data_IF_885182390899
#
_entry.id   IF_885182390899
#
_cell.length_a   1.000
_cell.length_b   1.000
_cell.length_c   1.000
_cell.angle_alpha   90.00
_cell.angle_beta   90.00
_cell.angle_gamma   90.00
#
_symmetry.space_group_name_H-M   'P 1'
#
loop_
_entity.id
_entity.type
_entity.pdbx_description
1 polymer ?
#
# COMPACT_ATOMS: atom_id res chain seq x y z
N UNK A 1 4.86 -5.84 -26.15
CA UNK A 1 3.48 -5.36 -27.01
C UNK A 1 2.04 -6.29 -26.32
N UNK A 2 0.72 -5.32 -26.42
CA UNK A 2 -0.27 -6.10 -25.11
C UNK A 2 -0.13 -6.12 -23.69
N UNK A 3 0.52 -5.26 -23.14
CA UNK A 3 0.43 -5.02 -21.78
C UNK A 3 0.33 -3.46 -21.52
N UNK A 4 -0.37 -3.14 -20.26
CA UNK A 4 -0.21 -1.95 -19.79
C UNK A 4 1.15 -1.66 -19.31
N UNK A 5 1.96 0.43 -19.58
CA UNK A 5 3.25 0.54 -18.81
C UNK A 5 2.97 0.69 -17.47
N UNK A 6 4.32 0.55 -17.09
CA UNK A 6 4.15 0.71 -15.99
C UNK A 6 3.72 1.84 -14.97
N UNK A 7 3.86 2.67 -15.77
CA UNK A 7 2.83 4.26 -15.59
C UNK A 7 1.42 3.73 -15.88
N UNK A 8 1.17 3.62 -16.48
CA UNK A 8 -0.27 3.40 -16.43
C UNK A 8 -1.27 2.34 -15.73
N UNK A 9 -0.53 1.22 -15.19
CA UNK A 9 -0.63 0.78 -14.18
C UNK A 9 -0.58 1.31 -12.95
N UNK A 10 0.59 2.12 -12.29
CA UNK A 10 0.45 2.65 -11.44
C UNK A 10 -0.42 3.77 -10.84
N UNK A 11 -0.84 4.21 -12.02
CA UNK A 11 -2.14 5.65 -11.57
C UNK A 11 -3.31 4.86 -11.51
N UNK A 12 -3.90 3.80 -12.70
CA UNK A 12 -4.60 3.05 -11.92
C UNK A 12 -4.66 2.65 -10.88
N UNK A 13 -3.92 1.74 -10.12
CA UNK A 13 -3.57 1.47 -9.01
C UNK A 13 -4.10 2.17 -8.26
N UNK A 14 -2.70 3.65 -7.78
CA UNK A 14 -3.03 4.65 -6.88
C UNK A 14 -4.49 5.42 -7.04
N UNK A 15 -5.00 5.45 -8.54
CA UNK A 15 -6.36 5.81 -8.37
C UNK A 15 -7.43 5.12 -7.76
N UNK A 16 -7.40 3.95 -8.18
CA UNK A 16 -8.21 3.13 -7.23
C UNK A 16 -8.40 3.31 -5.80
N UNK A 17 -7.09 2.92 -5.40
CA UNK A 17 -6.85 3.13 -3.55
C UNK A 17 -7.26 4.36 -3.30
N UNK A 18 -6.86 5.72 -3.99
CA UNK A 18 -7.23 6.69 -3.56
C UNK A 18 -8.47 6.66 -3.12
N UNK A 19 -9.61 6.40 -4.12
CA UNK A 19 -11.08 6.44 -3.74
C UNK A 19 -11.56 5.35 -2.87
N UNK A 20 -11.16 4.61 -2.60
CA UNK A 20 -11.60 3.43 -1.84
C UNK A 20 -11.14 3.82 -0.35
N UNK A 21 -9.68 4.91 -0.15
CA UNK A 21 -9.41 5.52 1.18
C UNK A 21 -10.58 6.55 1.17
N UNK A 22 -10.81 7.58 0.34
CA UNK A 22 -11.35 8.60 0.29
C UNK A 22 -13.22 8.06 1.22
N UNK A 23 -13.64 6.78 0.34
CA UNK A 23 -14.95 6.26 0.97
C UNK A 23 -14.61 5.85 2.37
N UNK A 24 -13.73 5.60 3.02
CA UNK A 24 -13.18 4.99 4.21
C UNK A 24 -13.33 6.94 5.01
N UNK A 25 -13.29 7.75 4.50
CA UNK A 25 -12.43 8.73 5.39
C UNK A 25 -11.54 8.94 5.48
N UNK A 26 -10.57 8.44 4.62
CA UNK A 26 -9.17 8.66 4.20
C UNK A 26 -8.77 9.57 3.63
N UNK A 27 -8.14 10.50 3.68
CA UNK A 27 -7.55 11.47 2.81
C UNK A 27 -6.17 12.35 2.51
N UNK A 28 -5.61 12.15 1.48
CA UNK A 28 -4.15 13.03 1.46
C UNK A 28 -4.41 14.45 2.15
N UNK A 29 -4.13 15.08 3.09
CA UNK A 29 -3.16 16.37 3.81
C UNK A 29 -3.37 17.40 2.24
N UNK A 30 -2.88 18.87 2.47
CA UNK A 30 -2.61 19.09 1.38
C UNK A 30 -1.64 19.14 0.65
N UNK A 31 -1.17 19.64 -0.45
CA UNK A 31 -0.16 19.54 -1.48
C UNK A 31 1.43 19.81 -0.70
N UNK A 32 1.43 20.37 0.43
CA UNK A 32 2.86 20.69 0.75
C UNK A 32 3.15 19.65 1.65
N UNK A 33 1.90 19.28 2.33
CA UNK A 33 2.00 17.94 3.49
C UNK A 33 1.06 16.93 2.80
N UNK A 34 2.18 16.15 1.52
CA UNK A 34 0.81 14.80 0.53
C UNK A 34 1.34 13.78 1.60
N UNK A 35 2.26 13.55 1.99
CA UNK A 35 2.88 12.31 2.96
C UNK A 35 1.99 12.14 4.11
N UNK A 36 0.86 13.46 4.28
CA UNK A 36 0.30 13.04 5.85
C UNK A 36 -1.18 12.85 5.54
N UNK A 37 -1.83 12.80 6.08
CA UNK A 37 -3.11 12.00 5.47
C UNK A 37 -3.96 12.58 6.89
N UNK A 38 -5.19 12.97 6.63
CA UNK A 38 -6.66 13.29 7.50
C UNK A 38 -7.45 11.70 7.83
N UNK A 39 -7.97 11.19 8.54
CA UNK A 39 -8.48 10.08 9.11
C UNK A 39 -9.47 10.66 10.06
N UNK A 40 -10.90 9.57 9.48
CA UNK A 40 -12.15 10.36 10.12
C UNK A 40 -12.37 9.29 11.54
N UNK A 41 -11.67 8.26 11.13
CA UNK A 41 -11.68 7.10 12.41
C UNK A 41 -10.51 6.25 12.40
N UNK A 42 -9.61 6.53 13.33
CA UNK A 42 -8.65 5.95 13.31
C UNK A 42 -8.44 4.39 13.64
N UNK A 43 -9.88 3.91 14.19
CA UNK A 43 -9.81 2.32 14.27
C UNK A 43 -10.04 1.65 13.19
N UNK A 44 -10.61 2.53 12.02
CA UNK A 44 -11.03 1.60 11.10
C UNK A 44 -9.81 1.07 10.18
N UNK A 45 -10.29 -0.34 9.99
CA UNK A 45 -9.46 -0.93 9.45
C UNK A 45 -9.70 -1.73 7.96
N UNK A 46 -9.05 -1.99 6.91
CA UNK A 46 -8.92 -2.03 5.48
C UNK A 46 -7.92 -3.55 5.38
N UNK A 47 -8.73 -4.02 4.33
CA UNK A 47 -7.95 -5.59 3.87
C UNK A 47 -7.95 -5.36 2.34
N UNK A 48 -6.71 -5.45 1.61
CA UNK A 48 -6.58 -5.32 0.01
C UNK A 48 -6.20 -6.68 -0.20
N UNK A 49 -6.59 -7.48 -1.01
CA UNK A 49 -6.19 -9.09 -1.38
C UNK A 49 -6.27 -8.87 -2.93
N UNK A 50 -4.61 -8.66 -3.57
CA UNK A 50 -4.01 -8.66 -4.74
C UNK A 50 -2.72 -8.87 -4.92
N UNK A 51 -2.76 -9.05 -6.39
CA UNK A 51 -0.90 -9.41 -6.16
C UNK A 51 0.26 -8.24 -6.93
N UNK A 52 1.13 -9.37 -6.32
CA UNK A 52 2.61 -8.88 -5.47
C UNK A 52 2.44 -7.23 -6.38
N UNK A 53 2.59 -7.52 -7.89
CA UNK A 53 2.69 -5.85 -8.08
C UNK A 53 1.98 -4.82 -7.87
N UNK A 54 0.54 -4.86 -7.68
CA UNK A 54 -0.45 -3.94 -6.79
C UNK A 54 -0.03 -3.59 -5.64
N UNK A 55 -0.11 -4.58 -5.16
CA UNK A 55 0.41 -4.58 -3.58
C UNK A 55 2.10 -3.73 -3.58
N UNK A 56 2.68 -4.11 -4.40
CA UNK A 56 4.12 -2.99 -3.88
C UNK A 56 3.83 -1.55 -4.61
N UNK A 57 3.21 -1.58 -5.27
CA UNK A 57 2.79 -0.48 -6.06
C UNK A 57 1.89 0.47 -4.62
N UNK A 58 0.46 0.04 -3.76
CA UNK A 58 0.18 0.37 -3.18
C UNK A 58 1.00 0.54 -1.83
N UNK A 59 1.86 -0.19 -1.35
CA UNK A 59 2.88 0.03 -0.28
C UNK A 59 4.01 1.22 -0.43
N UNK A 60 4.29 1.29 -1.83
CA UNK A 60 5.25 2.21 -2.46
C UNK A 60 4.21 3.59 -1.91
N UNK A 61 2.91 3.91 -2.76
CA UNK A 61 2.29 5.43 -2.80
C UNK A 61 2.45 5.96 -1.44
N UNK A 62 1.73 4.47 -0.26
CA UNK A 62 1.38 5.38 0.90
C UNK A 62 2.39 5.35 2.23
N UNK A 63 3.61 4.60 1.54
CA UNK A 63 4.89 4.75 2.51
C UNK A 63 5.46 6.58 1.79
N UNK A 64 5.20 7.00 0.49
CA UNK A 64 5.80 8.16 -0.12
C UNK A 64 7.31 8.14 -1.08
N UNK A 65 7.07 6.31 -1.59
CA UNK A 65 8.38 6.18 -2.50
C UNK A 65 7.57 6.47 -3.73
N UNK A 66 8.33 7.48 -4.48
CA UNK A 66 8.43 8.00 -5.65
C UNK A 66 8.51 6.20 -6.58
N UNK A 67 7.77 6.26 -7.98
CA UNK A 67 7.37 5.28 -8.61
C UNK A 67 8.17 4.78 -9.74
N UNK A 68 8.80 3.68 -9.67
CA UNK A 68 9.96 3.14 -10.37
C UNK A 68 9.28 1.73 -11.28
N UNK A 69 9.92 1.57 -12.39
CA UNK A 69 9.73 0.12 -13.22
C UNK A 69 9.21 -0.57 -12.84
N UNK A 70 10.56 -1.20 -11.53
CA UNK A 70 10.28 -2.40 -10.73
C UNK A 70 10.13 -2.54 -9.57
N UNK A 71 9.20 -1.39 -9.38
CA UNK A 71 8.21 -1.36 -7.96
C UNK A 71 8.11 -2.70 -7.30
N UNK A 72 7.51 -4.08 -7.75
CA UNK A 72 7.19 -5.53 -7.31
C UNK A 72 8.77 -6.34 -6.71
N UNK A 73 10.16 -5.53 -7.13
CA UNK A 73 11.32 -6.02 -6.60
C UNK A 73 11.66 -5.05 -5.16
N UNK A 74 11.15 -3.76 -5.43
CA UNK A 74 11.59 -3.05 -3.84
C UNK A 74 10.91 -4.14 -2.64
N UNK A 75 9.78 -4.69 -2.65
CA UNK A 75 8.84 -5.60 -1.92
C UNK A 75 8.87 -6.86 -1.68
N UNK A 76 9.47 -7.67 -1.45
CA UNK A 76 9.54 -8.91 -1.56
C UNK A 76 8.23 -9.27 -1.44
N UNK A 77 7.24 -10.20 -1.67
CA UNK A 77 6.04 -10.69 -1.23
C UNK A 77 5.56 -12.29 -1.53
N UNK A 78 6.15 -13.17 -0.57
CA UNK A 78 5.71 -14.16 -0.90
C UNK A 78 4.30 -14.87 -1.36
N UNK A 79 3.57 -16.04 -1.91
CA UNK A 79 2.21 -16.24 -1.85
C UNK A 79 1.62 -16.03 -0.84
N UNK A 80 0.49 -15.64 -0.77
CA UNK A 80 -0.54 -15.46 0.57
C UNK A 80 0.36 -14.90 1.80
N UNK A 81 1.64 -14.07 1.70
CA UNK A 81 2.18 -12.98 2.35
C UNK A 81 1.53 -11.71 2.59
N UNK A 82 0.92 -11.68 4.23
CA UNK A 82 0.75 -10.53 4.74
C UNK A 82 1.66 -9.56 5.27
N UNK A 83 1.49 -8.42 4.23
CA UNK A 83 1.76 -6.75 4.68
C UNK A 83 1.10 -6.15 5.95
N UNK A 84 1.52 -5.66 6.79
CA UNK A 84 0.38 -4.88 7.47
C UNK A 84 1.16 -3.49 7.62
N UNK A 85 -0.03 -2.33 7.35
CA UNK A 85 0.63 -0.88 7.48
C UNK A 85 0.20 -0.33 8.62
N UNK A 86 0.52 0.10 9.80
CA UNK A 86 -0.58 1.08 11.07
C UNK A 86 0.00 2.89 10.09
N UNK A 87 -1.31 3.40 10.90
CA UNK A 87 -1.16 4.81 10.82
C UNK A 87 -0.86 5.19 12.13
N UNK A 88 0.01 6.08 12.47
CA UNK A 88 0.61 6.52 13.16
C UNK A 88 0.41 8.77 13.36
N UNK A 89 0.13 9.14 14.12
CA UNK A 89 -0.16 10.63 14.35
C UNK A 89 1.17 11.16 14.37
N UNK A 90 1.56 12.01 13.27
CA UNK A 90 2.41 12.99 13.41
C UNK A 90 1.94 14.55 13.47
N UNK A 91 1.52 15.22 14.47
CA UNK A 91 1.36 16.69 14.39
C UNK A 91 -0.01 16.53 14.45
N UNK A 92 -0.83 17.36 13.08
CA UNK A 92 -1.96 17.67 13.07
C UNK A 92 -2.60 16.07 12.04
N UNK A 93 -1.79 15.40 11.37
CA UNK A 93 -2.45 14.51 10.73
C UNK A 93 -1.41 12.87 10.67
N UNK A 94 -2.07 11.85 9.50
CA UNK A 94 -1.76 10.73 10.00
C UNK A 94 -0.53 10.15 9.19
N UNK A 95 0.54 9.50 9.29
CA UNK A 95 1.26 8.77 8.44
C UNK A 95 1.42 7.08 8.40
N UNK A 96 1.22 6.57 6.92
CA UNK A 96 1.15 4.86 6.89
C UNK A 96 2.32 4.50 7.40
N UNK A 97 2.59 3.52 8.32
CA UNK A 97 3.71 3.22 8.53
C UNK A 97 3.91 1.46 8.58
N UNK A 98 4.86 0.67 7.73
CA UNK A 98 5.50 -0.52 7.78
C UNK A 98 5.67 -0.93 8.78
N UNK A 99 4.52 -2.55 9.19
CA UNK A 99 4.86 -2.81 10.34
C UNK A 99 5.56 -3.98 10.22
N UNK A 100 4.78 -4.99 9.21
CA UNK A 100 5.85 -6.09 8.70
C UNK A 100 5.39 -6.18 7.09
N UNK A 101 6.34 -6.85 6.32
CA UNK A 101 5.85 -6.85 5.00
C UNK A 101 6.22 -8.66 4.66
N UNK A 102 5.29 -9.21 4.51
CA UNK A 102 5.23 -10.96 3.49
C UNK A 102 4.86 -11.74 3.99
N UNK A 103 4.49 -11.45 5.93
CA UNK A 103 4.64 -12.44 6.77
C UNK A 103 3.76 -13.62 5.89
N UNK A 104 4.64 -15.21 6.30
CA UNK A 104 4.16 -16.45 6.07
C UNK A 104 4.16 -16.97 7.41
N UNK A 105 3.71 -16.47 8.63
CA UNK A 105 4.11 -17.28 9.70
C UNK A 105 2.39 -17.76 9.83
N UNK A 106 1.42 -17.35 9.35
CA UNK A 106 0.10 -18.47 9.12
C UNK A 106 0.08 -19.98 8.09
N UNK A 107 1.24 -19.94 7.65
CA UNK A 107 1.50 -21.33 6.68
C UNK A 107 2.42 -22.04 7.11
N UNK A 108 1.94 -23.21 6.97
CA UNK A 108 3.21 -24.65 7.32
C UNK A 108 4.10 -24.00 6.26
N UNK A 109 5.78 -24.24 7.10
CA UNK A 109 7.15 -23.68 6.12
C UNK A 109 6.84 -24.78 4.76
N UNK A 110 6.63 -26.21 4.79
CA UNK A 110 6.67 -26.75 3.36
C UNK A 110 5.40 -25.88 2.32
N UNK A 111 4.71 -24.80 2.46
CA UNK A 111 4.01 -24.53 1.72
C UNK A 111 4.07 -22.84 1.34
N UNK A 112 5.50 -22.58 1.61
CA UNK A 112 6.07 -20.82 1.39
C UNK A 112 6.66 -21.18 0.17
N UNK A 113 5.90 -20.77 -0.87
CA UNK A 113 6.53 -20.57 -2.12
C UNK A 113 6.80 -18.55 -2.00
N UNK A 114 8.14 -18.69 -3.25
CA UNK A 114 8.53 -17.47 -3.42
C UNK A 114 8.51 -17.22 -4.83
#
# INVERSE_FOLDING_TARGET
>A
PGGESFRDFHIRVVGGLTRSLADLGIRPMDPQHRHLWIVNDPNQRMVVVAHAGTNAVILGHLLGLEPVPWEWERFRQPHTGVSRLTMIRISTGWAFSLRQLGDVSHLDPDMVTV
#
